data_IF_879565370753
#
_entry.id   IF_879565370753
#
_cell.length_a   1.000
_cell.length_b   1.000
_cell.length_c   1.000
_cell.angle_alpha   90.00
_cell.angle_beta   90.00
_cell.angle_gamma   90.00
#
_symmetry.space_group_name_H-M   'P 1'
#
loop_
_entity.id
_entity.type
_entity.pdbx_description
1 polymer ?
#
# COMPACT_ATOMS: atom_id res chain seq x y z
N UNK A 1 49.00 17.44 65.94
CA UNK A 1 49.72 17.69 64.99
C UNK A 1 50.42 16.72 64.10
N UNK A 2 50.16 16.15 62.88
CA UNK A 2 49.34 16.74 61.70
C UNK A 2 48.89 15.17 61.06
N UNK A 3 47.77 14.92 60.72
CA UNK A 3 47.04 15.21 59.47
C UNK A 3 47.21 14.50 58.23
N UNK A 4 46.45 13.20 58.47
CA UNK A 4 46.50 11.69 57.82
C UNK A 4 45.62 12.83 56.46
N UNK A 5 46.31 13.04 55.25
CA UNK A 5 45.95 14.05 54.42
C UNK A 5 45.14 12.70 53.24
N UNK A 6 44.21 12.06 53.49
CA UNK A 6 43.80 11.24 53.06
C UNK A 6 42.91 11.84 51.59
N UNK A 7 43.37 11.63 50.48
CA UNK A 7 42.96 11.92 49.03
C UNK A 7 42.03 11.10 48.47
N UNK A 8 40.64 11.29 49.28
CA UNK A 8 39.40 11.25 48.36
C UNK A 8 39.19 11.50 46.88
N UNK A 9 39.93 10.41 46.03
CA UNK A 9 39.62 11.00 44.67
C UNK A 9 38.09 10.25 44.73
N UNK A 10 37.06 11.08 44.13
CA UNK A 10 36.28 11.19 43.94
C UNK A 10 36.13 10.77 42.52
N UNK A 11 35.90 9.52 42.28
CA UNK A 11 35.36 9.08 40.78
C UNK A 11 34.04 9.50 40.40
N UNK A 12 34.15 11.19 40.18
CA UNK A 12 32.96 11.43 39.08
C UNK A 12 33.79 11.13 38.00
N UNK A 13 33.10 10.09 37.69
CA UNK A 13 33.06 9.60 36.04
C UNK A 13 32.66 10.92 35.49
N UNK A 14 33.33 11.69 34.97
CA UNK A 14 32.91 12.83 33.87
C UNK A 14 32.70 12.13 32.24
N UNK A 15 31.29 11.44 32.19
CA UNK A 15 31.07 10.87 30.94
C UNK A 15 31.30 12.23 30.22
N UNK A 16 32.32 11.41 28.97
CA UNK A 16 32.86 12.47 28.12
C UNK A 16 31.60 12.94 27.32
N UNK A 17 31.62 14.52 27.52
CA UNK A 17 30.20 15.09 26.72
C UNK A 17 30.78 14.54 24.74
N UNK A 18 31.42 14.55 24.89
CA UNK A 18 31.62 13.80 23.27
C UNK A 18 31.05 12.69 22.95
N UNK A 19 31.18 11.79 23.90
CA UNK A 19 30.08 10.35 24.00
C UNK A 19 29.28 10.76 23.72
N UNK A 20 28.31 11.23 24.73
CA UNK A 20 27.00 11.48 25.57
C UNK A 20 26.26 11.89 23.77
N UNK A 21 26.92 13.37 22.86
CA UNK A 21 26.62 13.89 21.72
C UNK A 21 26.94 12.91 20.70
N UNK A 22 27.56 12.10 20.19
CA UNK A 22 27.79 11.10 19.08
C UNK A 22 26.81 9.87 19.71
N UNK A 23 26.10 9.77 21.22
CA UNK A 23 24.88 8.71 21.25
C UNK A 23 23.87 9.39 20.81
N UNK A 24 23.53 10.55 21.03
CA UNK A 24 22.19 11.54 20.49
C UNK A 24 22.34 11.33 19.15
N UNK A 25 23.39 11.71 18.29
CA UNK A 25 23.49 11.93 16.79
C UNK A 25 22.69 10.44 16.77
N UNK A 26 23.54 9.09 17.25
CA UNK A 26 23.41 7.80 16.67
C UNK A 26 21.52 7.92 16.58
N UNK A 27 21.04 8.28 18.13
CA UNK A 27 19.61 8.02 17.65
C UNK A 27 18.86 9.24 17.43
N UNK A 28 19.03 10.25 16.77
CA UNK A 28 18.37 11.42 16.11
C UNK A 28 18.54 10.38 14.29
N UNK A 29 19.52 10.29 13.90
CA UNK A 29 19.82 9.37 12.90
C UNK A 29 19.05 8.04 12.46
N UNK A 30 18.57 6.88 13.55
CA UNK A 30 17.58 6.16 13.89
C UNK A 30 16.03 6.52 13.65
N UNK A 31 16.39 7.91 14.44
CA UNK A 31 14.73 8.40 14.76
C UNK A 31 14.12 8.82 13.14
N UNK A 32 15.20 9.54 12.50
CA UNK A 32 15.44 10.08 11.14
C UNK A 32 14.75 9.05 10.12
N UNK A 33 15.81 7.82 10.20
CA UNK A 33 15.59 6.73 9.84
C UNK A 33 14.25 6.36 9.25
N UNK A 34 13.54 5.76 10.71
CA UNK A 34 11.95 5.72 11.37
C UNK A 34 11.06 6.08 10.40
N UNK A 35 11.27 7.76 10.50
CA UNK A 35 10.21 8.87 10.07
C UNK A 35 10.56 8.64 8.10
N UNK A 36 11.60 8.22 7.54
CA UNK A 36 11.50 8.07 6.60
C UNK A 36 11.34 6.34 5.69
N UNK A 37 11.01 5.32 6.56
CA UNK A 37 10.73 4.40 6.33
C UNK A 37 9.28 4.90 6.74
N UNK A 38 8.95 5.68 7.49
CA UNK A 38 6.90 5.49 7.84
C UNK A 38 6.64 6.45 6.51
N UNK A 39 7.31 7.16 6.20
CA UNK A 39 6.74 8.66 4.88
C UNK A 39 6.72 7.30 3.53
N UNK A 40 7.82 6.03 3.30
CA UNK A 40 8.25 5.77 2.28
C UNK A 40 6.60 4.38 2.30
N UNK A 41 6.36 3.78 3.39
CA UNK A 41 5.23 3.05 3.34
C UNK A 41 4.24 4.01 3.37
N UNK A 42 3.76 4.88 3.96
CA UNK A 42 2.49 5.35 3.38
C UNK A 42 2.26 6.46 1.96
N UNK A 43 3.42 6.21 1.31
CA UNK A 43 3.34 6.77 -0.17
C UNK A 43 2.97 5.46 -1.06
N UNK A 44 3.49 4.11 -0.90
CA UNK A 44 3.18 3.06 -0.84
C UNK A 44 1.73 2.54 -0.73
N UNK A 45 1.14 2.52 0.20
CA UNK A 45 0.03 2.70 0.29
C UNK A 45 -0.89 3.24 -0.35
N UNK A 46 -0.47 4.61 -0.70
CA UNK A 46 -1.17 5.46 -1.62
C UNK A 46 -1.20 5.80 -2.97
N UNK A 47 -0.35 4.87 -2.98
CA UNK A 47 -0.11 4.37 -4.38
C UNK A 47 -1.07 3.67 -5.17
N UNK A 48 -0.82 2.16 -3.77
CA UNK A 48 -1.07 0.86 -4.60
C UNK A 48 -2.83 1.08 -4.40
N UNK A 49 -3.52 1.92 -4.04
CA UNK A 49 -4.93 2.05 -3.68
C UNK A 49 -6.10 1.53 -5.01
N UNK A 50 -5.11 1.72 -5.76
CA UNK A 50 -5.78 1.99 -7.60
C UNK A 50 -6.03 0.29 -7.89
N UNK A 51 -7.73 0.08 -8.14
CA UNK A 51 -7.77 -1.49 -8.70
C UNK A 51 -8.09 -2.43 -7.15
N UNK A 52 -7.89 -3.57 -7.72
CA UNK A 52 -8.20 -4.42 -6.57
C UNK A 52 -6.92 -5.22 -5.91
N UNK A 53 -6.02 -4.75 -4.77
CA UNK A 53 -4.90 -4.97 -3.97
C UNK A 53 -4.74 -6.36 -4.26
N UNK A 54 -3.34 -7.13 -4.68
CA UNK A 54 -3.14 -8.31 -4.88
C UNK A 54 -2.06 -8.96 -3.77
N UNK A 55 -1.46 -7.75 -3.40
CA UNK A 55 -0.12 -7.82 -1.89
C UNK A 55 -0.44 -6.10 -1.32
N UNK A 56 -0.41 -6.47 0.14
CA UNK A 56 0.03 -5.01 0.58
C UNK A 56 1.43 -4.97 0.61
N UNK A 57 1.51 -3.60 0.79
CA UNK A 57 3.71 -3.20 1.03
C UNK A 57 3.95 -3.95 2.23
N UNK A 58 3.45 -4.15 2.73
CA UNK A 58 4.10 -4.38 4.12
C UNK A 58 4.47 -6.35 3.98
N UNK A 59 4.14 -7.00 2.98
CA UNK A 59 4.32 -8.39 2.30
C UNK A 59 3.13 -9.03 2.31
N UNK A 60 2.28 -8.81 2.77
CA UNK A 60 1.09 -9.53 3.82
C UNK A 60 0.62 -10.04 2.24
N UNK A 61 -0.84 -11.10 2.29
CA UNK A 61 -1.65 -11.48 1.24
C UNK A 61 -3.17 -10.66 1.58
N UNK A 62 -3.60 -10.42 0.49
CA UNK A 62 -4.60 -9.50 0.62
C UNK A 62 -6.27 -10.92 1.04
N UNK A 63 -6.94 -10.84 1.56
CA UNK A 63 -8.27 -11.43 2.37
C UNK A 63 -9.19 -10.64 2.08
N UNK A 64 -10.53 -11.26 1.55
CA UNK A 64 -11.56 -10.77 1.44
C UNK A 64 -11.97 -11.25 2.81
N UNK A 65 -12.48 -9.95 3.52
CA UNK A 65 -12.89 -9.78 4.64
C UNK A 65 -14.61 -9.24 4.56
N UNK A 66 -15.59 -9.38 5.77
CA UNK A 66 -16.62 -8.49 5.82
C UNK A 66 -16.51 -8.36 6.82
N UNK A 67 -16.84 -6.82 7.18
CA UNK A 67 -17.00 -6.65 9.13
C UNK A 67 -18.34 -7.07 9.55
N UNK A 68 -18.40 -7.78 10.63
CA UNK A 68 -19.26 -8.95 11.16
C UNK A 68 -20.01 -7.56 12.32
N UNK A 69 -19.03 -6.63 12.56
CA UNK A 69 -20.01 -5.10 13.15
C UNK A 69 -19.63 -4.39 13.31
N UNK A 70 -19.11 -2.82 12.93
CA UNK A 70 -18.58 -1.32 13.18
C UNK A 70 -17.29 -2.14 14.39
N UNK A 71 -16.01 -2.28 13.67
CA UNK A 71 -15.28 -2.53 14.13
C UNK A 71 -14.49 -1.20 14.97
N UNK A 72 -14.75 -0.43 14.35
CA UNK A 72 -14.86 0.91 15.10
C UNK A 72 -15.61 2.32 15.19
N UNK A 73 -15.70 2.65 16.14
CA UNK A 73 -17.17 3.70 16.41
C UNK A 73 -17.32 4.44 15.61
N UNK A 74 -16.45 5.31 15.77
CA UNK A 74 -16.80 6.61 14.53
C UNK A 74 -15.86 6.08 12.83
N UNK A 75 -15.79 4.75 12.36
CA UNK A 75 -15.22 4.68 11.05
C UNK A 75 -17.18 4.22 10.14
N UNK A 76 -17.03 5.21 9.34
CA UNK A 76 -18.03 5.49 8.32
C UNK A 76 -18.46 4.30 7.70
N UNK A 77 -17.23 3.60 7.39
CA UNK A 77 -17.10 2.76 6.40
C UNK A 77 -17.64 1.32 6.83
N UNK A 78 -17.86 1.60 8.21
CA UNK A 78 -17.31 0.03 9.22
C UNK A 78 -18.88 -0.27 9.48
N UNK A 79 -19.87 -0.23 8.33
CA UNK A 79 -21.01 -0.83 8.53
C UNK A 79 -20.85 -2.32 8.69
N UNK A 80 -21.78 -3.03 9.08
CA UNK A 80 -21.85 -4.46 9.40
C UNK A 80 -22.52 -5.33 7.80
N UNK A 81 -21.39 -5.82 7.74
CA UNK A 81 -21.71 -6.72 6.04
C UNK A 81 -21.02 -6.33 5.12
N UNK A 82 -20.22 -4.73 5.07
CA UNK A 82 -19.59 -3.97 4.26
C UNK A 82 -18.20 -5.30 4.35
N UNK A 83 -17.92 -5.30 2.82
CA UNK A 83 -17.11 -5.96 2.38
C UNK A 83 -15.45 -5.62 1.98
N UNK A 84 -14.56 -5.60 2.34
CA UNK A 84 -13.01 -5.34 2.14
C UNK A 84 -11.97 -6.24 1.66
N UNK A 85 -10.77 -5.55 0.96
CA UNK A 85 -9.99 -6.12 0.68
C UNK A 85 -8.76 -5.91 1.48
N UNK A 86 -8.44 -6.99 2.78
CA UNK A 86 -7.85 -6.26 3.98
C UNK A 86 -6.75 -7.23 3.98
N UNK A 87 -5.52 -6.66 4.22
CA UNK A 87 -4.11 -7.43 4.39
C UNK A 87 -4.29 -8.35 5.81
N UNK A 88 -3.56 -9.50 5.55
CA UNK A 88 -4.01 -10.36 6.50
C UNK A 88 -2.82 -10.03 7.72
N UNK A 89 -1.93 -9.33 7.54
CA UNK A 89 -1.30 -8.93 8.78
C UNK A 89 -1.42 -7.42 9.46
N UNK A 90 -3.07 -6.94 8.85
CA UNK A 90 -3.81 -5.73 9.06
C UNK A 90 -3.94 -5.12 10.50
N UNK A 91 -3.23 -3.86 10.49
CA UNK A 91 -3.41 -3.14 11.93
C UNK A 91 -3.99 -1.93 11.80
N UNK A 92 -5.00 -1.55 12.11
CA UNK A 92 -5.01 0.05 12.28
C UNK A 92 -4.35 1.08 12.59
N UNK A 93 -3.55 1.33 11.42
CA UNK A 93 -2.35 2.14 11.77
C UNK A 93 -1.91 2.86 10.16
N UNK A 94 -2.87 2.60 9.15
CA UNK A 94 -2.87 3.57 8.24
C UNK A 94 -2.14 2.95 7.03
N UNK A 95 -0.80 1.82 7.58
CA UNK A 95 0.07 1.72 6.98
C UNK A 95 -0.36 -0.13 6.03
N UNK A 96 -1.19 -0.59 6.28
CA UNK A 96 -1.68 -1.58 5.85
C UNK A 96 -2.85 -1.59 5.14
N UNK A 97 -3.17 -1.97 3.97
CA UNK A 97 -4.40 -2.35 2.89
C UNK A 97 -5.63 -2.75 3.77
N UNK A 98 -6.72 -2.09 3.77
CA UNK A 98 -8.43 -2.43 4.10
C UNK A 98 -9.06 -1.26 3.47
N UNK A 99 -9.21 -1.99 1.99
CA UNK A 99 -9.92 -1.07 0.92
C UNK A 99 -11.58 -1.59 0.58
N UNK A 100 -12.62 -0.72 0.80
CA UNK A 100 -13.69 -1.00 0.89
C UNK A 100 -13.37 -1.94 -1.11
N UNK A 101 -14.77 -3.10 -1.01
CA UNK A 101 -14.48 -3.78 -2.27
C UNK A 101 -15.27 -2.73 -3.58
N UNK A 102 -16.52 -2.15 -2.99
CA UNK A 102 -16.70 -1.40 -4.22
C UNK A 102 -15.97 -0.55 -4.42
N UNK A 103 -14.95 0.33 -4.44
CA UNK A 103 -13.88 1.05 -4.70
C UNK A 103 -13.13 -0.22 -6.45
N UNK A 104 -12.34 -1.11 -5.33
CA UNK A 104 -11.89 -1.88 -6.24
C UNK A 104 -12.95 -2.71 -7.65
N UNK A 105 -13.57 -3.01 -7.39
CA UNK A 105 -14.39 -3.83 -8.33
C UNK A 105 -15.04 -2.38 -9.31
N UNK A 106 -15.40 -1.47 -8.91
CA UNK A 106 -16.31 -0.07 -9.51
C UNK A 106 -14.69 -0.42 -10.58
N UNK A 107 -13.35 0.40 -10.48
CA UNK A 107 -12.30 0.64 -11.19
C UNK A 107 -11.88 -0.85 -12.30
N UNK A 108 -12.53 -2.17 -11.35
CA UNK A 108 -12.16 -2.83 -12.84
C UNK A 108 -13.23 -3.01 -13.59
N UNK A 109 -14.63 -2.56 -13.06
CA UNK A 109 -15.83 -2.61 -14.25
C UNK A 109 -15.39 -1.77 -15.66
N UNK A 110 -14.72 -0.22 -15.33
CA UNK A 110 -14.42 0.66 -15.83
C UNK A 110 -13.60 -0.02 -17.29
N UNK A 111 -12.50 -0.69 -16.79
CA UNK A 111 -11.38 -1.31 -17.56
C UNK A 111 -12.03 -2.11 -18.20
N UNK A 112 -12.92 -2.76 -17.67
CA UNK A 112 -13.53 -4.01 -18.63
C UNK A 112 -14.28 -3.60 -19.45
N UNK A 113 -15.17 -2.34 -19.30
CA UNK A 113 -16.14 -1.57 -20.27
C UNK A 113 -14.94 -0.92 -21.04
N UNK A 114 -14.21 -0.35 -21.48
CA UNK A 114 -13.07 0.24 -22.00
C UNK A 114 -12.39 -0.96 -23.21
N UNK A 115 -12.18 -2.23 -22.43
CA UNK A 115 -11.67 -3.17 -23.15
C UNK A 115 -12.47 -4.01 -24.11
N UNK A 116 -14.09 -4.34 -23.63
CA UNK A 116 -14.73 -4.77 -24.42
C UNK A 116 -15.47 -3.71 -25.38
N UNK A 117 -15.26 -2.52 -25.25
CA UNK A 117 -15.62 -1.62 -26.62
C UNK A 117 -14.82 -1.37 -27.53
N UNK A 118 -13.29 -1.90 -26.82
CA UNK A 118 -12.25 -1.69 -28.01
C UNK A 118 -12.37 -2.91 -28.85
N UNK A 119 -12.80 -3.82 -27.69
CA UNK A 119 -12.90 -5.19 -28.89
C UNK A 119 -13.98 -5.11 -29.97
N UNK A 120 -15.46 -4.90 -29.50
CA UNK A 120 -16.25 -4.70 -30.45
C UNK A 120 -16.13 -3.97 -31.42
N UNK A 121 -15.04 -3.01 -31.68
CA UNK A 121 -14.91 -2.26 -32.75
C UNK A 121 -14.16 -2.78 -33.44
N UNK A 122 -13.16 -4.05 -32.99
CA UNK A 122 -12.06 -4.90 -34.32
C UNK A 122 -13.13 -5.68 -34.69
N UNK A 123 -14.00 -6.41 -33.75
CA UNK A 123 -15.00 -7.17 -34.24
C UNK A 123 -15.92 -6.49 -35.62
N UNK A 124 -15.70 -5.17 -35.36
CA UNK A 124 -17.39 -4.86 -36.68
C UNK A 124 -16.37 -4.66 -38.18
N UNK A 125 -15.18 -3.88 -37.57
CA UNK A 125 -14.07 -3.84 -38.55
C UNK A 125 -13.73 -5.45 -39.24
N UNK A 126 -13.71 -6.17 -38.75
CA UNK A 126 -13.17 -7.66 -39.22
C UNK A 126 -14.20 -8.64 -40.04
N UNK A 127 -15.61 -8.44 -39.54
CA UNK A 127 -17.06 -8.35 -39.98
C UNK A 127 -17.22 -7.85 -41.34
N UNK A 128 -17.03 -6.21 -41.40
CA UNK A 128 -16.74 -5.48 -42.89
C UNK A 128 -15.96 -6.06 -43.34
N UNK A 129 -14.45 -6.46 -43.49
CA UNK A 129 -13.50 -6.87 -44.41
C UNK A 129 -13.52 -8.87 -45.04
N UNK A 130 -14.76 -9.55 -44.15
CA UNK A 130 -14.78 -10.56 -44.64
C UNK A 130 -16.25 -10.73 -45.46
N UNK A 131 -17.00 -9.67 -44.76
CA UNK A 131 -18.09 -9.16 -46.31
C UNK A 131 -17.44 -9.07 -47.67
N UNK A 132 -16.52 -7.68 -47.54
CA UNK A 132 -16.39 -7.65 -48.93
C UNK A 132 -15.45 -8.68 -49.61
N UNK A 133 -14.21 -9.51 -48.71
CA UNK A 133 -13.50 -10.81 -49.41
C UNK A 133 -14.86 -11.66 -49.65
N UNK A 134 -15.82 -11.88 -49.07
CA UNK A 134 -16.93 -12.84 -49.88
C UNK A 134 -17.73 -12.42 -51.05
N UNK A 135 -17.62 -11.31 -51.24
CA UNK A 135 -18.29 -10.47 -52.75
C UNK A 135 -16.77 -10.49 -53.55
N UNK A 136 -15.84 -10.16 -53.19
CA UNK A 136 -14.90 -10.56 -53.95
C UNK A 136 -14.64 -11.89 -54.53
N UNK A 137 -14.86 -12.82 -53.58
CA UNK A 137 -14.64 -14.34 -54.06
C UNK A 137 -15.58 -14.66 -54.80
N UNK A 138 -17.10 -14.42 -54.82
CA UNK A 138 -18.14 -14.69 -55.58
C UNK A 138 -18.07 -14.13 -57.07
N UNK A 139 -17.47 -12.91 -57.24
CA UNK A 139 -17.33 -12.51 -58.70
C UNK A 139 -15.83 -12.97 -59.47
N UNK A 140 -15.03 -14.10 -58.73
CA UNK A 140 -13.87 -14.69 -59.14
C UNK A 140 -14.53 -16.10 -59.32
N UNK A 141 -15.30 -16.36 -58.77
CA UNK A 141 -16.52 -17.91 -59.38
C UNK A 141 -16.98 -17.83 -60.06
N UNK A 142 -17.53 -16.22 -60.94
CA UNK A 142 -18.71 -16.35 -62.05
C UNK A 142 -17.18 -16.47 -63.35
#
# INVERSE_FOLDING_TARGET
MDSDCSYHYTDNFLIDPYEEELKEEKRRRKEMEKMKQHSDMVGFVADGQYGIPTRCPCGGSIKHDVSPSPKFKHDFDTQPGSRYFTCTKFKDDGLHFRQPWVFGVEQEIEKLVMKVEEQSKTIEEMRKQIQIQAEEIAKLKT
#
